data_IF_353926171343
#
_entry.id   IF_353926171343
#
_cell.length_a   1.000
_cell.length_b   1.000
_cell.length_c   1.000
_cell.angle_alpha   90.00
_cell.angle_beta   90.00
_cell.angle_gamma   90.00
#
_symmetry.space_group_name_H-M   'P 1'
#
loop_
_entity.id
_entity.type
_entity.pdbx_description
1 polymer ?
#
# COMPACT_ATOMS: atom_id res chain seq x y z
N UNK A 1 -7.85 -4.22 -18.71
CA UNK A 1 -7.09 -4.26 -17.22
C UNK A 1 -7.23 -5.50 -16.39
N UNK A 2 -6.41 -6.10 -15.95
CA UNK A 2 -6.35 -7.29 -14.45
C UNK A 2 -6.62 -6.66 -13.68
N UNK A 3 -7.13 -7.55 -12.42
CA UNK A 3 -7.10 -7.14 -11.08
C UNK A 3 -6.46 -8.55 -10.27
N UNK A 4 -5.79 -8.58 -9.33
CA UNK A 4 -5.24 -9.75 -8.57
C UNK A 4 -5.81 -9.24 -6.99
N UNK A 5 -6.21 -10.54 -6.41
CA UNK A 5 -6.36 -10.05 -4.91
C UNK A 5 -5.02 -10.14 -3.89
N UNK A 6 -4.87 -9.66 -3.75
CA UNK A 6 -3.59 -9.09 -2.92
C UNK A 6 -3.84 -9.48 -1.50
N UNK A 7 -3.08 -9.94 -0.55
CA UNK A 7 -3.50 -10.02 1.05
C UNK A 7 -2.87 -8.66 1.40
N UNK A 8 -2.87 -7.73 2.53
CA UNK A 8 -2.44 -7.09 3.32
C UNK A 8 -1.86 -7.40 5.25
N UNK A 9 -1.00 -6.95 5.19
CA UNK A 9 -0.73 -7.93 6.34
C UNK A 9 -0.22 -6.22 7.16
N UNK A 10 -0.18 -6.01 8.76
CA UNK A 10 -0.39 -4.96 9.36
C UNK A 10 -1.06 -3.97 9.57
N UNK A 11 -0.61 -2.91 9.91
CA UNK A 11 -1.25 -1.80 10.02
C UNK A 11 -3.03 -1.39 9.65
N UNK A 12 -3.60 -0.51 9.24
CA UNK A 12 -4.85 -0.63 9.22
C UNK A 12 -5.91 -1.67 8.16
N UNK A 13 -4.98 -2.63 7.49
CA UNK A 13 -5.65 -3.51 6.21
C UNK A 13 -5.30 -4.81 6.76
N UNK A 14 -4.61 -5.04 7.51
CA UNK A 14 -4.44 -6.31 8.53
C UNK A 14 -5.26 -7.39 7.90
N UNK A 15 -5.07 -8.87 7.58
CA UNK A 15 -5.83 -9.25 7.31
C UNK A 15 -6.75 -9.32 6.14
N UNK A 16 -6.96 -8.12 5.27
CA UNK A 16 -7.71 -7.57 4.32
C UNK A 16 -7.25 -8.09 2.88
N UNK A 17 -7.98 -8.76 2.04
CA UNK A 17 -7.39 -8.90 0.80
C UNK A 17 -8.29 -7.57 -0.58
N UNK A 18 -7.62 -6.90 -1.04
CA UNK A 18 -8.22 -6.07 -2.74
C UNK A 18 -7.73 -6.65 -3.38
N UNK A 19 -8.73 -6.17 -4.05
CA UNK A 19 -8.09 -6.57 -6.03
C UNK A 19 -7.64 -5.58 -5.96
N UNK A 20 -6.26 -5.93 -6.46
CA UNK A 20 -5.04 -4.64 -7.08
C UNK A 20 -4.49 -5.25 -8.79
N UNK A 21 -4.65 -3.90 -8.73
CA UNK A 21 -4.51 -3.69 -10.60
C UNK A 21 -3.14 -3.86 -10.87
N UNK A 22 -3.09 -4.95 -12.35
CA UNK A 22 -1.74 -5.42 -12.62
C UNK A 22 -1.94 -5.43 -14.27
N UNK A 23 -0.43 -4.83 -14.59
CA UNK A 23 0.03 -4.77 -15.92
C UNK A 23 0.27 -6.02 -16.52
N UNK A 24 0.37 -6.09 -17.57
CA UNK A 24 0.94 -6.86 -18.18
C UNK A 24 1.63 -7.91 -17.83
N UNK A 25 2.68 -7.95 -16.86
CA UNK A 25 3.68 -8.72 -15.88
C UNK A 25 2.54 -9.50 -15.04
N UNK A 26 1.67 -8.89 -14.67
CA UNK A 26 0.60 -9.42 -13.51
C UNK A 26 1.02 -9.78 -12.44
N UNK A 27 2.10 -8.64 -12.14
CA UNK A 27 2.94 -7.97 -10.84
C UNK A 27 2.30 -6.84 -10.27
N UNK A 28 1.60 -7.25 -8.69
CA UNK A 28 1.11 -5.81 -8.42
C UNK A 28 2.06 -4.68 -8.27
N UNK A 29 2.19 -3.35 -8.52
CA UNK A 29 2.91 -2.01 -7.66
C UNK A 29 4.00 -2.52 -6.85
N UNK A 30 4.71 -1.87 -6.65
CA UNK A 30 5.95 -2.62 -5.71
C UNK A 30 5.47 -1.96 -3.61
N UNK A 31 4.94 -0.36 -4.17
CA UNK A 31 3.97 0.00 -3.43
C UNK A 31 3.05 0.32 -3.48
N UNK A 32 2.04 0.12 -2.22
CA UNK A 32 0.70 0.49 -2.25
C UNK A 32 0.69 1.77 -1.18
N UNK A 33 -0.03 2.87 -1.55
CA UNK A 33 -0.14 4.18 -0.29
C UNK A 33 -1.79 4.27 -0.39
N UNK A 34 -2.11 4.42 1.08
CA UNK A 34 -3.57 4.71 1.55
C UNK A 34 -3.46 5.72 2.12
N UNK A 35 -4.40 6.66 1.57
CA UNK A 35 -4.52 8.12 2.09
C UNK A 35 -5.66 7.75 3.39
N UNK A 36 -5.50 8.69 4.70
CA UNK A 36 -6.02 8.29 5.52
C UNK A 36 -6.70 10.27 5.46
N UNK A 37 -8.27 10.19 4.93
CA UNK A 37 -8.76 11.71 5.87
C UNK A 37 -9.00 11.88 7.29
N UNK A 38 -8.82 12.85 7.31
CA UNK A 38 -9.07 13.79 8.75
C UNK A 38 -10.63 14.27 8.62
N UNK A 39 -11.02 14.62 10.46
CA UNK A 39 -12.17 14.75 10.34
C UNK A 39 -12.55 15.94 9.24
N UNK A 40 -11.47 17.01 8.69
CA UNK A 40 -12.31 17.92 7.81
C UNK A 40 -12.28 17.43 6.13
N UNK A 41 -11.76 16.18 6.40
CA UNK A 41 -11.79 15.77 4.74
C UNK A 41 -10.37 15.96 4.32
N UNK A 42 -9.21 16.67 4.86
CA UNK A 42 -8.20 16.81 4.50
C UNK A 42 -6.90 15.20 4.86
N UNK A 43 -5.93 15.35 4.64
CA UNK A 43 -4.85 14.02 4.42
C UNK A 43 -4.62 14.27 6.37
N UNK A 44 -4.82 13.53 7.21
CA UNK A 44 -3.94 13.34 8.27
C UNK A 44 -3.00 12.49 7.90
N UNK A 45 -3.09 11.41 7.28
CA UNK A 45 -1.46 10.65 7.24
C UNK A 45 -1.46 9.40 6.25
N UNK A 46 -0.71 8.76 5.87
CA UNK A 46 -0.32 8.06 4.42
C UNK A 46 0.25 6.92 5.17
N UNK A 47 -0.79 5.65 4.61
CA UNK A 47 -0.32 4.24 5.10
C UNK A 47 0.76 3.63 3.89
N UNK A 48 2.15 3.13 3.94
CA UNK A 48 3.01 2.72 3.22
C UNK A 48 2.89 1.37 3.47
N UNK A 49 3.00 0.38 2.33
CA UNK A 49 3.03 -1.16 1.96
C UNK A 49 3.34 -1.44 1.22
N UNK A 50 4.42 -2.32 0.88
CA UNK A 50 5.32 -3.30 0.33
C UNK A 50 5.53 -4.32 -0.16
N UNK A 51 5.21 -4.59 -1.80
CA UNK A 51 5.58 -6.10 -2.03
C UNK A 51 5.97 -6.97 -1.84
N UNK A 52 5.46 -7.58 -1.05
CA UNK A 52 7.10 -9.10 -0.25
C UNK A 52 6.17 -10.47 -0.67
N UNK A 53 7.14 -11.53 -1.26
CA UNK A 53 6.75 -12.83 -1.63
C UNK A 53 5.67 -13.08 -0.54
N UNK A 54 4.73 -13.47 -0.91
CA UNK A 54 3.71 -14.68 0.38
C UNK A 54 4.41 -15.47 0.69
N UNK A 55 5.13 -15.83 0.23
CA UNK A 55 6.02 -17.28 0.31
C UNK A 55 6.74 -18.16 -1.12
N UNK A 56 7.41 -18.98 -0.34
CA UNK A 56 7.51 -19.85 -1.55
C UNK A 56 7.12 -21.47 -1.72
N UNK A 57 7.37 -22.07 -2.93
CA UNK A 57 7.00 -22.96 -2.63
C UNK A 57 8.17 -24.21 -2.35
N UNK A 58 7.88 -25.50 -1.59
CA UNK A 58 8.54 -26.10 -0.90
C UNK A 58 9.25 -26.71 -1.92
N UNK A 59 9.46 -26.89 -2.93
CA UNK A 59 10.02 -27.91 -4.10
C UNK A 59 11.06 -26.90 -5.16
N UNK A 60 10.16 -25.48 -5.60
CA UNK A 60 10.98 -24.61 -6.46
C UNK A 60 11.03 -23.66 -5.83
N UNK A 61 11.25 -23.00 -4.62
CA UNK A 61 11.32 -21.83 -4.32
C UNK A 61 10.67 -21.08 -5.05
N UNK A 62 9.47 -20.91 -5.31
CA UNK A 62 8.63 -20.14 -6.25
C UNK A 62 7.84 -19.02 -5.53
N UNK A 63 7.56 -17.87 -5.39
CA UNK A 63 6.63 -16.94 -5.12
C UNK A 63 5.36 -17.64 -5.39
N UNK A 64 4.57 -18.48 -4.08
CA UNK A 64 3.12 -18.45 -4.08
C UNK A 64 2.33 -17.51 -4.18
N UNK A 65 2.17 -16.21 -4.76
CA UNK A 65 2.04 -14.91 -4.76
C UNK A 65 2.58 -14.08 -3.76
N UNK A 66 1.88 -12.90 -3.72
CA UNK A 66 2.62 -11.21 -3.46
C UNK A 66 1.01 -11.04 -2.44
N UNK A 67 2.18 -10.38 -1.48
CA UNK A 67 1.71 -9.99 -0.54
C UNK A 67 1.91 -8.62 -0.23
N UNK A 68 1.10 -7.39 0.73
CA UNK A 68 1.62 -6.30 1.35
C UNK A 68 2.02 -5.92 2.66
N UNK A 69 3.02 -5.85 2.83
CA UNK A 69 3.16 -5.35 4.25
C UNK A 69 3.30 -4.25 4.64
N UNK A 70 2.49 -3.50 5.81
CA UNK A 70 2.65 -2.41 6.23
C UNK A 70 4.14 -1.92 6.74
N UNK A 71 4.83 -0.60 6.23
CA UNK A 71 5.75 -0.22 5.80
C UNK A 71 5.62 1.29 7.14
N UNK A 72 5.23 1.23 8.28
CA UNK A 72 5.45 2.62 9.19
C UNK A 72 6.41 3.98 8.78
N UNK A 73 7.77 2.57 8.75
CA UNK A 73 8.62 4.14 8.71
C UNK A 73 8.91 4.33 7.21
N UNK A 74 8.36 4.09 6.22
CA UNK A 74 8.48 4.07 4.66
C UNK A 74 7.78 5.49 4.11
N UNK A 75 8.89 6.18 3.60
CA UNK A 75 8.27 7.50 3.02
C UNK A 75 7.50 7.69 1.93
N UNK A 76 6.10 8.13 1.82
CA UNK A 76 5.30 8.66 0.82
C UNK A 76 5.90 8.95 -0.11
N UNK A 77 5.28 8.79 -1.44
CA UNK A 77 5.42 9.43 -2.41
C UNK A 77 5.43 10.63 -2.58
N UNK A 78 6.44 11.61 -2.59
CA UNK A 78 6.46 13.32 -3.26
C UNK A 78 4.88 13.84 -3.25
N UNK A 79 3.99 13.40 -3.81
CA UNK A 79 2.86 13.86 -3.99
C UNK A 79 2.27 13.85 -2.61
N UNK A 80 1.73 12.69 -2.10
CA UNK A 80 1.24 12.57 -0.83
C UNK A 80 2.06 13.52 0.19
N UNK A 81 3.18 13.83 0.33
CA UNK A 81 4.42 14.28 1.26
C UNK A 81 3.89 15.62 1.25
N UNK A 82 3.95 15.64 -0.27
CA UNK A 82 3.50 17.61 -0.48
C UNK A 82 1.93 17.99 0.04
N UNK A 83 1.22 17.10 -0.04
CA UNK A 83 0.10 17.12 0.50
C UNK A 83 -0.58 16.79 2.23
N UNK A 84 0.73 16.02 2.61
CA UNK A 84 0.75 16.00 4.33
C UNK A 84 1.10 17.47 4.75
N UNK A 85 1.92 18.34 4.25
CA UNK A 85 2.60 19.51 4.43
C UNK A 85 1.93 20.23 4.42
N UNK A 86 0.69 20.66 3.21
CA UNK A 86 0.38 21.52 2.80
C UNK A 86 -1.32 21.48 3.69
N UNK A 87 -1.48 20.63 4.16
CA UNK A 87 -2.99 20.54 4.66
C UNK A 87 -2.99 21.02 6.09
N UNK A 88 -1.73 20.92 6.62
CA UNK A 88 -1.94 21.14 7.93
C UNK A 88 -1.59 22.84 8.40
N UNK A 89 -2.00 23.25 7.55
CA UNK A 89 -2.15 24.65 7.68
C UNK A 89 -3.79 24.89 8.23
N UNK A 90 -3.48 25.15 9.45
CA UNK A 90 -5.43 25.66 9.14
C UNK A 90 -5.37 27.02 8.46
N UNK A 91 -6.30 27.25 7.53
CA UNK A 91 -6.02 29.21 7.35
C UNK A 91 -7.32 29.56 8.35
N UNK A 92 -6.26 30.37 8.97
CA UNK A 92 -6.35 31.33 10.26
C UNK A 92 -8.06 32.35 10.12
#
# INVERSE_FOLDING_TARGET
>A
MRAVETPFVGGPLDGESLPVLVGATGRPPKVYEVPVPDEAGGLSAVHVYQLEPAGHTRRLRLPRGWRYVHAPDAVPSRTYRRRLRNEGEPEE
#
